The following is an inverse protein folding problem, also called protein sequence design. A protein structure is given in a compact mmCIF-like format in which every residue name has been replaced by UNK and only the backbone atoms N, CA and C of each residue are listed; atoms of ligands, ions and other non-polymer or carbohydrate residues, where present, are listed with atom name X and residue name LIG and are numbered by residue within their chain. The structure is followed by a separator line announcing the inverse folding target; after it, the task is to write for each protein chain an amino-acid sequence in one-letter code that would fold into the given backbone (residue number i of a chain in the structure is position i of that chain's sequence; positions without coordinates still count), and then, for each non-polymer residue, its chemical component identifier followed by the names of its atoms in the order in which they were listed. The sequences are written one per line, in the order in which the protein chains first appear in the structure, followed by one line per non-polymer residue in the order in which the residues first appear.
data_IF_350237786593
#
_entry.id   IF_350237786593
#
_cell.length_a   1.000
_cell.length_b   1.000
_cell.length_c   1.000
_cell.angle_alpha   90.00
_cell.angle_beta   90.00
_cell.angle_gamma   90.00
#
_symmetry.space_group_name_H-M   'P 1'
#
loop_
_entity.id
_entity.type
_entity.pdbx_description
1 polymer ?
#
# COMPACT_ATOMS: atom_id res chain seq x y z
N UNK A 1 -12.78 20.05 8.82
CA UNK A 1 -12.32 20.84 7.50
C UNK A 1 -10.97 20.38 7.31
N UNK A 2 -10.00 20.50 8.48
CA UNK A 2 -8.94 20.25 8.50
C UNK A 2 -8.08 18.91 7.68
N UNK A 3 -9.02 17.56 8.78
CA UNK A 3 -8.65 16.66 8.86
C UNK A 3 -9.12 16.03 7.34
N UNK A 4 -10.09 16.45 6.68
CA UNK A 4 -10.17 16.32 5.18
C UNK A 4 -9.33 16.86 4.04
N UNK A 5 -8.68 18.42 4.45
CA UNK A 5 -7.99 18.65 3.56
C UNK A 5 -6.52 17.56 3.61
N UNK A 6 -6.16 16.96 4.63
CA UNK A 6 -5.19 16.09 5.01
C UNK A 6 -5.67 15.19 4.14
N UNK A 7 -6.38 14.30 5.05
CA UNK A 7 -6.76 13.40 3.85
C UNK A 7 -6.21 13.55 2.21
N UNK A 8 -6.96 14.49 1.62
CA UNK A 8 -7.23 14.95 0.55
C UNK A 8 -5.79 15.28 -0.02
N UNK A 9 -4.93 15.43 0.50
CA UNK A 9 -3.84 15.60 0.21
C UNK A 9 -2.60 14.49 0.33
N UNK A 10 -2.73 14.26 1.72
CA UNK A 10 -1.84 13.13 1.80
C UNK A 10 -2.62 11.89 0.35
N UNK A 11 -3.72 11.73 0.16
CA UNK A 11 -4.25 10.34 -0.82
C UNK A 11 -3.95 10.77 -2.40
N UNK A 12 -3.93 12.23 -2.65
CA UNK A 12 -3.06 12.89 -3.53
C UNK A 12 -1.83 12.37 -4.01
N UNK A 13 -0.77 13.12 -2.75
CA UNK A 13 0.32 12.73 -3.05
C UNK A 13 0.53 11.26 -2.96
N UNK A 14 0.28 10.48 -2.08
CA UNK A 14 -0.01 9.17 -2.20
C UNK A 14 -0.25 8.37 -3.88
N UNK A 15 -1.42 8.68 -4.33
CA UNK A 15 -1.43 8.54 -5.36
C UNK A 15 -0.52 8.78 -6.76
N UNK A 16 0.05 9.76 -6.40
CA UNK A 16 0.87 10.69 -7.43
C UNK A 16 2.16 9.12 -7.29
N UNK A 17 3.01 9.16 -5.97
CA UNK A 17 4.32 8.65 -5.70
C UNK A 17 3.44 7.16 -6.12
N UNK A 18 2.37 6.28 -5.82
CA UNK A 18 1.79 5.03 -6.00
C UNK A 18 2.02 4.87 -7.92
N UNK A 19 1.13 5.87 -8.37
CA UNK A 19 1.34 5.75 -9.95
C UNK A 19 2.95 5.53 -10.51
N UNK A 20 3.87 6.14 -10.08
CA UNK A 20 5.13 6.53 -10.15
C UNK A 20 6.06 5.17 -10.11
N UNK A 21 5.74 4.34 -8.93
CA UNK A 21 6.73 3.51 -8.37
C UNK A 21 5.28 1.72 -8.45
N UNK A 22 4.36 2.08 -8.54
CA UNK A 22 3.52 1.06 -8.60
C UNK A 22 3.47 0.07 -6.96
N UNK A 23 3.53 0.87 -6.03
CA UNK A 23 3.40 0.44 -4.82
C UNK A 23 2.40 0.68 -4.04
N UNK A 24 1.28 0.91 -5.06
CA UNK A 24 -0.56 0.80 -4.08
C UNK A 24 -0.96 1.86 -3.37
N UNK A 25 -0.01 2.60 -2.80
CA UNK A 25 -0.10 3.82 -1.70
C UNK A 25 -0.28 3.09 -0.75
N UNK A 26 0.06 1.73 -0.09
CA UNK A 26 -0.55 1.69 1.18
C UNK A 26 0.55 2.19 1.90
N UNK A 27 1.98 2.02 1.88
CA UNK A 27 3.08 2.30 2.45
C UNK A 27 2.34 4.04 3.14
N UNK A 28 1.98 4.85 2.29
CA UNK A 28 1.19 6.00 3.29
C UNK A 28 0.33 6.02 3.41
N UNK A 29 -0.93 5.23 2.96
CA UNK A 29 -1.87 5.32 3.70
C UNK A 29 -2.27 4.95 5.05
N UNK A 30 -1.76 3.46 5.47
CA UNK A 30 -1.70 2.81 6.64
C UNK A 30 -0.60 3.55 8.12
N UNK A 31 -0.30 4.53 7.50
CA UNK A 31 0.63 5.59 8.62
C UNK A 31 -0.01 6.19 8.97
N UNK A 32 -0.75 7.55 7.94
CA UNK A 32 -1.81 8.45 7.97
C UNK A 32 -2.98 7.88 8.80
N UNK A 33 -3.63 6.72 8.24
CA UNK A 33 -4.95 6.24 9.35
C UNK A 33 -4.46 6.03 10.33
N UNK A 34 -3.39 5.51 10.79
CA UNK A 34 -3.56 5.16 12.02
C UNK A 34 -3.06 6.86 12.74
N UNK A 35 -2.08 7.73 12.14
CA UNK A 35 -1.85 8.70 13.07
C UNK A 35 -2.59 10.01 12.94
N UNK A 36 -3.43 10.06 12.26
CA UNK A 36 -4.60 11.12 11.84
C UNK A 36 -5.55 10.70 12.08
N UNK A 37 -6.24 9.88 11.65
CA UNK A 37 -7.55 8.81 12.28
C UNK A 37 -7.61 8.39 13.26
N UNK A 38 -6.93 7.89 14.14
CA UNK A 38 -6.91 7.24 15.27
C UNK A 38 -7.14 5.25 15.02
N UNK A 39 -6.73 4.84 13.42
CA UNK A 39 -7.45 3.89 13.42
C UNK A 39 -6.67 2.95 14.79
N UNK A 40 -6.83 1.45 14.99
CA UNK A 40 -6.11 0.97 14.58
C UNK A 40 -5.22 -0.11 13.84
N UNK A 41 -4.01 -0.78 13.63
CA UNK A 41 -3.15 -1.15 13.12
C UNK A 41 -4.00 -2.31 12.10
N UNK A 42 -5.11 -2.81 12.24
CA UNK A 42 -5.51 -3.87 11.30
C UNK A 42 -6.84 -3.09 10.88
N UNK A 43 -7.39 -2.16 11.36
CA UNK A 43 -8.24 -1.09 10.80
C UNK A 43 -8.21 -0.40 9.88
N UNK A 44 -6.79 0.19 9.88
CA UNK A 44 -5.40 1.23 9.00
C UNK A 44 -5.62 0.42 7.59
N UNK A 45 -5.40 -0.65 7.92
CA UNK A 45 -4.21 -1.59 7.15
C UNK A 45 -6.05 -2.41 6.23
N UNK A 46 -6.97 -2.79 6.67
CA UNK A 46 -8.25 -2.90 6.25
C UNK A 46 -8.47 -1.72 5.51
N UNK A 47 -8.52 -0.47 5.88
CA UNK A 47 -9.45 0.53 5.47
C UNK A 47 -8.02 0.89 4.07
N UNK A 48 -7.12 0.99 4.48
CA UNK A 48 -6.27 1.21 3.12
C UNK A 48 -6.61 0.01 1.94
N UNK A 49 -6.56 -1.16 2.25
CA UNK A 49 -6.73 -1.81 0.68
C UNK A 49 -8.02 -1.66 0.27
N UNK A 50 -8.91 -0.68 0.84
CA UNK A 50 -10.09 -0.42 0.40
C UNK A 50 -9.88 0.53 -0.68
N UNK A 51 -8.71 1.72 -0.33
CA UNK A 51 -8.60 2.86 -0.99
C UNK A 51 -7.83 2.70 -1.76
N UNK A 52 -7.28 1.65 -1.86
CA UNK A 52 -6.13 1.06 -3.01
C UNK A 52 -6.96 0.95 -4.33
N UNK A 53 -7.97 0.41 -4.30
CA UNK A 53 -8.75 -0.33 -5.02
C UNK A 53 -9.08 0.64 -6.25
N UNK A 54 -9.35 1.78 -6.06
CA UNK A 54 -9.64 2.80 -7.18
C UNK A 54 -8.13 3.56 -7.82
N UNK A 55 -7.10 3.42 -6.78
CA UNK A 55 -6.03 3.75 -6.94
C UNK A 55 -4.97 2.48 -8.42
N UNK A 56 -5.23 1.60 -8.10
CA UNK A 56 -4.54 0.62 -8.83
C UNK A 56 -5.51 0.25 -9.62
N UNK A 57 -6.61 0.15 -10.00
CA UNK A 57 -7.75 0.31 -11.27
C UNK A 57 -7.17 1.44 -11.99
N UNK A 58 -7.03 2.84 -11.97
CA UNK A 58 -6.68 4.19 -12.33
C UNK A 58 -5.21 3.81 -12.95
N UNK A 59 -4.21 3.49 -11.94
CA UNK A 59 -3.09 3.21 -12.56
C UNK A 59 -2.73 1.99 -13.36
N UNK A 60 -3.37 0.99 -13.52
CA UNK A 60 -3.43 -0.22 -14.26
C UNK A 60 -3.96 0.07 -15.45
N UNK A 61 -4.67 1.20 -15.58
CA UNK A 61 -5.66 0.64 -16.72
C UNK A 61 -4.73 2.07 -17.48
N UNK A 62 -4.38 3.27 -16.78
CA UNK A 62 -3.33 3.85 -17.45
C UNK A 62 -1.87 3.84 -17.72
N UNK A 63 -1.31 2.83 -17.67
CA UNK A 63 -0.84 1.79 -17.98
C UNK A 63 -0.65 1.06 -19.12
N UNK A 64 -1.76 0.33 -18.91
CA UNK A 64 -2.24 -0.43 -19.94
C UNK A 64 -2.49 0.55 -21.76
N UNK A 65 -2.95 1.78 -21.44
CA UNK A 65 -3.22 2.64 -22.44
C UNK A 65 -1.70 2.91 -22.92
N UNK A 66 -0.81 2.90 -22.08
CA UNK A 66 0.87 3.65 -22.70
C UNK A 66 1.22 1.66 -23.21
N UNK A 67 0.91 1.36 -22.85
CA UNK A 67 1.37 -0.66 -23.65
C UNK A 67 2.36 -1.18 -22.64
N UNK A 68 2.43 -0.69 -21.59
CA UNK A 68 3.50 -1.24 -20.68
C UNK A 68 3.12 -2.34 -19.34
N UNK A 69 1.62 -2.40 -19.58
CA UNK A 69 1.15 -3.91 -19.01
C UNK A 69 1.28 -5.31 -19.59
N UNK A 70 2.06 -6.18 -18.87
CA UNK A 70 1.91 -7.81 -19.68
C UNK A 70 0.90 -8.59 -19.02
N UNK A 71 0.01 -8.89 -19.50
CA UNK A 71 -0.95 -9.05 -18.67
C UNK A 71 -0.95 -10.68 -18.21
N UNK A 72 -0.26 -11.49 -19.37
CA UNK A 72 -0.03 -13.28 -18.41
C UNK A 72 1.14 -13.07 -17.34
N UNK A 73 2.19 -12.39 -17.02
CA UNK A 73 2.70 -12.11 -15.82
C UNK A 73 1.52 -11.56 -14.58
N UNK A 74 0.83 -11.01 -15.12
CA UNK A 74 0.29 -10.13 -14.10
C UNK A 74 -1.23 -10.68 -13.86
N UNK A 75 -1.48 -11.86 -14.56
CA UNK A 75 -2.92 -12.44 -14.18
C UNK A 75 -1.70 -13.67 -13.20
N UNK A 76 -0.98 -14.25 -13.77
CA UNK A 76 -0.46 -15.04 -12.16
C UNK A 76 -0.07 -14.77 -11.25
N UNK A 77 0.64 -13.68 -11.03
CA UNK A 77 0.99 -13.01 -9.79
C UNK A 77 -0.67 -12.51 -9.09
N UNK A 78 -0.95 -11.85 -9.86
CA UNK A 78 -2.55 -11.55 -9.46
C UNK A 78 -3.45 -12.97 -8.59
N UNK A 79 -3.37 -13.74 -9.52
CA UNK A 79 -4.12 -14.80 -8.91
C UNK A 79 -3.15 -15.54 -7.70
N UNK A 80 -1.91 -15.74 -8.12
CA UNK A 80 -0.96 -16.16 -6.74
C UNK A 80 -1.27 -15.89 -5.71
N UNK A 81 -1.33 -13.97 -5.88
CA UNK A 81 -1.14 -12.89 -4.90
C UNK A 81 -2.88 -12.98 -4.03
N UNK A 82 -3.73 -13.20 -4.35
CA UNK A 82 -5.25 -13.59 -4.30
C UNK A 82 -5.13 -14.73 -3.37
N UNK A 83 -4.50 -15.58 -3.61
CA UNK A 83 -4.71 -17.15 -2.61
C UNK A 83 -3.64 -16.33 -1.68
N UNK A 84 -2.58 -15.84 -1.54
CA UNK A 84 -1.57 -15.10 -0.49
C UNK A 84 -2.17 -14.20 0.16
N UNK A 85 -2.92 -13.09 -0.37
CA UNK A 85 -4.20 -12.21 0.85
C UNK A 85 -4.78 -12.99 1.58
N UNK A 86 -5.71 -13.68 1.17
CA UNK A 86 -6.32 -14.66 2.07
C UNK A 86 -6.17 -14.94 3.18
N UNK A 87 -4.54 -15.87 2.82
CA UNK A 87 -3.64 -16.62 4.06
C UNK A 87 -2.87 -15.27 5.76
N UNK A 88 -2.67 -14.35 4.12
CA UNK A 88 -2.04 -12.99 5.24
C UNK A 88 -3.02 -12.25 5.62
N UNK A 89 -4.73 -12.06 5.59
CA UNK A 89 -5.53 -11.58 6.66
C UNK A 89 -5.97 -11.87 7.19
N UNK A 90 -6.09 -13.67 7.17
CA UNK A 90 -6.01 -14.40 8.17
C UNK A 90 -5.30 -14.51 9.41
N UNK A 91 -4.24 -14.53 9.20
CA UNK A 91 -3.11 -14.20 9.97
C UNK A 91 -2.84 -13.01 11.05
N UNK A 92 -3.08 -11.49 9.95
CA UNK A 92 -2.94 -10.43 10.48
C UNK A 92 -4.23 -10.49 11.28
N UNK A 93 -5.41 -11.18 11.41
CA UNK A 93 -6.48 -11.27 12.67
C UNK A 93 -6.35 -11.78 13.78
N UNK A 94 -5.15 -12.74 13.48
CA UNK A 94 -5.14 -13.92 14.70
C UNK A 94 -3.71 -12.97 15.55
N UNK A 95 -3.01 -11.95 14.70
CA UNK A 95 -2.11 -11.80 15.91
C UNK A 95 -2.72 -10.54 16.45
N UNK A 96 -1.85 -9.85 17.67
CA UNK A 96 -1.98 -8.75 18.36
C UNK A 96 -1.92 -7.65 17.56
N UNK A 97 -2.28 -6.38 18.47
CA UNK A 97 -2.17 -4.90 17.49
C UNK A 97 -0.53 -4.67 17.90
N UNK A 98 0.01 -4.98 18.74
CA UNK A 98 1.37 -4.66 18.81
C UNK A 98 2.25 -5.55 18.09
N UNK A 99 2.26 -6.57 17.78
CA UNK A 99 2.39 -7.50 16.72
C UNK A 99 2.76 -7.45 15.44
N UNK A 100 1.39 -6.90 14.88
CA UNK A 100 1.02 -6.08 13.62
C UNK A 100 1.76 -5.15 13.24
N UNK A 101 1.66 -4.45 14.43
CA UNK A 101 2.16 -2.91 14.68
C UNK A 101 3.85 -3.00 14.44
N UNK A 102 4.38 -3.90 15.20
CA UNK A 102 5.68 -3.84 14.78
C UNK A 102 6.37 -4.34 13.57
N UNK A 103 5.63 -5.63 12.95
CA UNK A 103 5.54 -6.41 11.63
C UNK A 103 5.57 -5.08 10.90
N UNK A 104 4.36 -4.56 10.43
CA UNK A 104 4.45 -3.31 9.61
C UNK A 104 5.66 -2.48 9.94
N UNK A 105 5.88 -1.93 11.08
CA UNK A 105 7.11 -1.09 11.41
C UNK A 105 8.62 -1.52 10.90
N UNK A 106 8.69 -2.35 11.03
CA UNK A 106 9.87 -3.32 10.73
C UNK A 106 10.19 -3.76 9.22
N UNK A 107 8.68 -3.66 8.54
CA UNK A 107 8.77 -3.75 6.69
C UNK A 107 8.87 -2.17 6.14
N UNK A 108 8.72 -1.19 6.81
CA UNK A 108 8.44 0.01 6.31
C UNK A 108 10.17 0.61 6.58
N UNK A 109 10.85 -0.04 7.86
CA UNK A 109 12.10 0.57 8.02
C UNK A 109 12.84 -0.49 6.85
N UNK A 110 12.76 -1.37 6.58
CA UNK A 110 13.70 -2.27 6.05
C UNK A 110 13.51 -1.51 4.35
N UNK A 111 12.30 -1.35 4.17
CA UNK A 111 12.00 -0.60 2.56
C UNK A 111 12.46 0.48 2.81
N UNK A 112 12.59 1.53 3.66
CA UNK A 112 13.74 2.65 3.29
C UNK A 112 14.94 2.21 3.56
N UNK A 113 15.53 1.66 3.99
CA UNK A 113 16.80 1.53 4.37
C UNK A 113 17.45 0.68 2.75
N UNK A 114 16.73 0.13 2.31
CA UNK A 114 16.84 -0.44 0.95
C UNK A 114 16.66 0.36 -0.45
N UNK A 115 15.83 1.38 0.07
CA UNK A 115 15.38 2.55 -1.39
C UNK A 115 16.70 3.58 -0.88
N UNK A 116 16.90 4.21 0.43
CA UNK A 116 18.42 4.70 0.89
C UNK A 116 19.55 4.24 0.52
N UNK A 117 19.96 2.74 0.23
CA UNK A 117 20.97 1.67 -0.08
C UNK A 117 21.03 2.33 -2.06
N UNK A 118 19.75 1.80 -2.13
CA UNK A 118 19.96 1.35 -3.64
C UNK A 118 19.83 3.08 -4.68
N UNK A 119 19.66 4.33 -3.94
CA UNK A 119 19.73 5.54 -4.19
C UNK A 119 20.99 5.98 -4.19
N UNK A 120 21.85 5.55 -3.03
CA UNK A 120 23.63 5.80 -2.98
C UNK A 120 24.05 4.80 -3.83
N UNK A 121 23.70 4.09 -4.51
CA UNK A 121 24.59 3.23 -5.30
C UNK A 121 24.21 3.71 -6.85
N UNK A 122 23.12 4.24 -7.16
CA UNK A 122 22.87 5.04 -8.48
C UNK A 122 23.85 6.17 -7.84
#
# INVERSE_FOLDING_TARGET
MTTLAIFLLLGFAAGAISGMFGVGGGVLFVPTLVLVAGLSQLEAQATSLAAIIPVVAVGAWRQHRYGNVRWRPALLLGLASAAGVAGGVALAVALSEDTLRRLFATLLIVFAARLAWSARRG
#
